data_IF_808521582980
#
_entry.id   IF_808521582980
#
_cell.length_a   1.000
_cell.length_b   1.000
_cell.length_c   1.000
_cell.angle_alpha   90.00
_cell.angle_beta   90.00
_cell.angle_gamma   90.00
#
_symmetry.space_group_name_H-M   'P 1'
#
loop_
_entity.id
_entity.type
_entity.pdbx_description
1 polymer ?
#
# COMPACT_ATOMS: atom_id res chain seq x y z
N UNK A 1 -22.30 25.47 2.89
CA UNK A 1 -22.34 23.88 2.59
C UNK A 1 -20.81 23.08 3.21
N UNK A 2 -19.64 24.39 2.26
CA UNK A 2 -17.77 23.94 3.16
C UNK A 2 -17.52 24.43 4.48
N UNK A 3 -17.97 25.22 4.30
CA UNK A 3 -17.97 26.43 5.69
C UNK A 3 -18.62 25.60 6.78
N UNK A 4 -19.82 24.88 6.57
CA UNK A 4 -20.44 24.51 7.99
C UNK A 4 -20.15 23.00 7.79
N UNK A 5 -18.93 22.19 7.46
CA UNK A 5 -18.43 20.77 7.73
C UNK A 5 -17.51 20.90 9.03
N UNK A 6 -17.24 22.02 9.60
CA UNK A 6 -16.32 21.98 10.85
C UNK A 6 -17.20 22.30 11.85
N UNK A 7 -18.57 22.92 11.46
CA UNK A 7 -19.68 22.98 12.86
C UNK A 7 -20.04 21.58 13.20
N UNK A 8 -20.27 20.31 12.57
CA UNK A 8 -20.61 19.32 12.64
C UNK A 8 -19.86 18.72 13.92
N UNK A 9 -20.63 17.70 14.76
CA UNK A 9 -20.46 16.98 15.87
C UNK A 9 -19.98 15.45 15.06
N UNK A 10 -20.36 15.13 13.81
CA UNK A 10 -19.46 14.24 13.19
C UNK A 10 -18.99 14.61 12.10
N UNK A 11 -18.31 13.77 11.77
CA UNK A 11 -17.21 13.93 10.20
C UNK A 11 -17.55 13.14 9.06
N UNK A 12 -18.16 14.14 8.14
CA UNK A 12 -18.39 14.44 6.86
C UNK A 12 -17.88 13.60 5.60
N UNK A 13 -17.77 12.96 4.80
CA UNK A 13 -16.76 12.85 3.38
C UNK A 13 -17.54 13.65 2.76
N UNK A 14 -18.72 13.88 2.37
CA UNK A 14 -19.45 13.95 1.36
C UNK A 14 -20.81 14.30 1.37
N UNK A 15 -21.58 14.31 0.38
CA UNK A 15 -23.12 14.78 0.34
C UNK A 15 -23.39 13.57 -0.41
N UNK A 16 -24.74 13.24 -0.58
CA UNK A 16 -25.62 12.58 -2.02
C UNK A 16 -27.10 13.26 -1.54
N UNK A 17 -26.64 13.92 -2.87
CA UNK A 17 -28.24 14.49 -3.54
C UNK A 17 -28.88 13.36 -4.45
N UNK A 18 -29.89 13.21 -4.05
CA UNK A 18 -30.89 12.42 -4.15
C UNK A 18 -32.44 13.10 -4.85
N UNK A 19 -33.38 12.81 -5.82
CA UNK A 19 -34.52 13.02 -6.00
C UNK A 19 -35.54 12.87 -4.84
N UNK A 20 -35.92 13.65 -4.52
CA UNK A 20 -37.33 13.47 -3.30
C UNK A 20 -38.72 12.69 -3.41
N UNK A 21 -38.74 12.56 -5.45
CA UNK A 21 -39.75 11.69 -5.15
C UNK A 21 -38.95 10.23 -5.31
N UNK A 22 -39.68 9.28 -4.50
CA UNK A 22 -39.46 7.76 -5.03
C UNK A 22 -39.89 7.07 -5.90
N UNK A 23 -40.92 7.74 -6.33
CA UNK A 23 -41.57 6.81 -7.53
C UNK A 23 -40.63 6.91 -8.70
N UNK A 24 -40.03 8.65 -8.93
CA UNK A 24 -38.93 9.08 -9.92
C UNK A 24 -37.39 8.39 -9.47
N UNK A 25 -37.44 7.76 -8.28
CA UNK A 25 -36.06 7.13 -8.07
C UNK A 25 -36.24 5.98 -8.40
N UNK A 26 -37.23 5.55 -8.55
CA UNK A 26 -37.20 4.11 -8.77
C UNK A 26 -37.72 3.38 -10.34
N UNK A 27 -38.23 4.81 -10.93
CA UNK A 27 -38.48 4.58 -12.57
C UNK A 27 -37.08 4.76 -13.40
N UNK A 28 -35.86 5.86 -12.76
CA UNK A 28 -34.64 5.81 -12.88
C UNK A 28 -33.65 4.46 -13.15
N UNK A 29 -34.21 3.83 -12.34
CA UNK A 29 -33.44 2.32 -11.93
C UNK A 29 -31.91 2.57 -11.55
N UNK A 30 -30.99 1.70 -11.84
CA UNK A 30 -29.83 1.19 -11.22
C UNK A 30 -28.79 1.37 -11.98
N UNK A 31 -27.54 1.59 -11.92
CA UNK A 31 -26.69 1.13 -12.59
C UNK A 31 -25.22 1.05 -11.76
N UNK A 32 -24.98 -0.67 -11.87
CA UNK A 32 -23.93 -0.97 -10.62
C UNK A 32 -24.00 -1.04 -9.34
N UNK A 33 -25.16 -0.91 -9.14
CA UNK A 33 -25.93 -1.29 -7.40
C UNK A 33 -25.85 0.18 -7.07
N UNK A 34 -26.65 1.31 -8.10
CA UNK A 34 -26.19 2.04 -7.54
C UNK A 34 -27.51 3.28 -7.94
N UNK A 35 -28.12 3.90 -7.58
CA UNK A 35 -29.04 4.71 -8.21
C UNK A 35 -28.91 5.51 -8.47
N UNK A 36 -29.37 5.60 -9.99
CA UNK A 36 -29.47 6.30 -11.49
C UNK A 36 -29.58 8.02 -10.83
N UNK A 37 -30.77 8.14 -9.85
CA UNK A 37 -31.49 9.56 -9.31
C UNK A 37 -30.84 10.09 -8.09
N UNK A 38 -29.26 8.96 -7.76
CA UNK A 38 -28.41 9.77 -7.07
C UNK A 38 -27.01 10.16 -8.14
N UNK A 39 -26.69 11.42 -6.61
CA UNK A 39 -25.24 11.81 -6.92
C UNK A 39 -24.70 12.12 -5.74
N UNK A 40 -23.28 11.98 -5.63
CA UNK A 40 -22.38 11.81 -4.61
C UNK A 40 -21.49 13.13 -5.09
N UNK A 41 -21.66 13.88 -4.01
CA UNK A 41 -20.78 14.97 -3.89
C UNK A 41 -19.51 15.44 -2.95
N UNK A 42 -18.24 14.56 -3.52
CA UNK A 42 -17.42 14.77 -2.38
C UNK A 42 -16.70 16.35 -2.14
N UNK A 43 -16.44 16.79 -1.24
CA UNK A 43 -15.62 17.66 -0.63
C UNK A 43 -13.94 17.75 -1.48
N UNK A 44 -13.68 18.59 -1.49
CA UNK A 44 -12.11 19.03 -2.18
C UNK A 44 -11.37 18.01 -1.01
N UNK A 45 -10.35 17.17 -1.66
CA UNK A 45 -9.28 16.51 -0.19
C UNK A 45 -8.22 18.03 0.29
N UNK A 46 -8.14 17.96 1.75
CA UNK A 46 -6.88 19.06 1.96
C UNK A 46 -5.59 18.00 1.67
N UNK A 47 -5.08 19.20 0.70
CA UNK A 47 -3.30 19.00 -0.09
C UNK A 47 -2.69 19.49 0.63
N UNK A 48 -1.49 19.26 0.45
CA UNK A 48 -0.47 19.90 1.55
C UNK A 48 1.26 19.78 0.70
N UNK A 49 1.76 20.71 0.97
CA UNK A 49 3.45 20.81 -0.16
C UNK A 49 4.22 19.69 0.67
N UNK A 50 4.97 19.15 0.01
CA UNK A 50 5.94 18.68 1.32
C UNK A 50 7.33 18.21 0.15
N UNK A 51 8.25 17.57 0.06
CA UNK A 51 9.29 17.34 -0.58
C UNK A 51 9.85 15.97 -0.73
N UNK A 52 9.48 15.77 -1.38
CA UNK A 52 10.00 13.74 -1.91
C UNK A 52 11.57 13.25 -1.24
N UNK A 53 11.58 12.43 -1.26
CA UNK A 53 12.60 11.88 -0.26
C UNK A 53 12.99 10.73 -1.28
N UNK A 54 12.68 9.66 -1.35
CA UNK A 54 12.99 8.38 -2.03
C UNK A 54 11.74 7.95 -2.85
N UNK A 55 11.85 6.58 -3.62
CA UNK A 55 10.68 5.46 -3.90
C UNK A 55 11.60 4.83 -4.16
N UNK A 56 10.82 3.61 -3.11
CA UNK A 56 11.05 2.22 -3.01
C UNK A 56 10.10 1.63 -3.77
N UNK A 57 10.47 0.51 -4.85
CA UNK A 57 10.13 -0.16 -5.27
C UNK A 57 9.91 -1.46 -4.10
N UNK A 58 8.63 -1.73 -3.70
CA UNK A 58 8.27 -2.82 -3.08
C UNK A 58 7.52 -4.26 -3.58
N UNK A 59 8.05 -5.54 -3.75
CA UNK A 59 7.38 -6.88 -4.08
C UNK A 59 6.34 -7.72 -3.53
N UNK A 60 5.10 -7.20 -3.89
CA UNK A 60 3.50 -8.01 -3.70
C UNK A 60 4.02 -9.66 -3.69
N UNK A 61 2.94 -10.29 -3.57
CA UNK A 61 2.82 -12.04 -3.29
C UNK A 61 2.76 -12.15 -4.52
N UNK A 62 2.06 -11.28 -5.61
CA UNK A 62 1.51 -11.62 -6.77
C UNK A 62 3.34 -11.57 -7.68
N UNK A 63 4.13 -11.15 -7.34
CA UNK A 63 5.28 -10.79 -8.28
C UNK A 63 5.20 -9.14 -8.63
N UNK A 64 3.75 -8.34 -8.18
CA UNK A 64 4.17 -6.82 -8.92
C UNK A 64 4.72 -6.43 -7.98
N UNK A 65 5.25 -5.59 -8.79
CA UNK A 65 6.45 -4.48 -8.26
C UNK A 65 5.67 -3.19 -8.21
N UNK A 66 5.57 -2.57 -7.31
CA UNK A 66 4.61 -1.60 -6.47
C UNK A 66 5.76 -0.03 -6.31
N UNK A 67 5.74 0.69 -6.99
CA UNK A 67 6.69 1.79 -6.45
C UNK A 67 5.70 2.56 -5.38
N UNK A 68 6.36 3.05 -3.92
CA UNK A 68 6.00 4.16 -2.73
C UNK A 68 6.67 5.26 -2.72
N UNK A 69 6.54 6.18 -2.97
CA UNK A 69 6.80 7.55 -2.66
C UNK A 69 7.03 7.43 -1.00
N UNK A 70 8.37 8.00 -0.22
CA UNK A 70 8.92 8.73 1.40
C UNK A 70 8.76 10.03 0.63
N UNK A 71 8.24 11.15 1.55
CA UNK A 71 8.05 11.73 2.01
C UNK A 71 8.53 12.78 3.41
N UNK A 72 8.41 14.55 3.14
CA UNK A 72 8.48 14.95 4.74
C UNK A 72 7.46 14.40 5.39
N UNK A 73 7.29 14.19 6.29
CA UNK A 73 6.18 13.76 7.14
C UNK A 73 5.13 15.23 6.95
N UNK A 74 3.84 15.10 6.70
CA UNK A 74 2.78 16.42 6.80
C UNK A 74 1.53 15.95 7.55
N UNK A 75 0.84 16.43 7.95
CA UNK A 75 -0.17 16.23 8.89
C UNK A 75 -1.67 16.87 7.92
N UNK A 76 -2.18 15.78 7.41
CA UNK A 76 -3.26 15.70 6.49
C UNK A 76 -4.46 14.91 7.66
N UNK A 77 -5.72 16.19 7.33
CA UNK A 77 -6.90 15.54 7.79
C UNK A 77 -6.74 14.18 8.94
N UNK A 78 -6.19 15.40 10.49
CA UNK A 78 -5.74 14.92 11.75
C UNK A 78 -4.80 13.33 11.66
N UNK A 79 -4.49 12.81 10.21
CA UNK A 79 -2.92 11.86 10.55
C UNK A 79 -2.09 12.46 9.99
N UNK A 80 -0.84 12.13 10.48
CA UNK A 80 0.95 12.07 9.81
C UNK A 80 0.79 11.66 8.95
N UNK A 81 1.28 11.60 7.59
CA UNK A 81 1.37 10.88 6.49
C UNK A 81 2.81 11.32 5.58
N UNK A 82 3.59 9.76 5.62
CA UNK A 82 5.08 10.38 5.21
C UNK A 82 5.46 9.75 3.99
N UNK A 83 4.17 8.82 3.34
CA UNK A 83 4.52 7.92 2.57
C UNK A 83 3.02 7.64 1.36
N UNK A 84 3.12 7.39 0.03
CA UNK A 84 1.96 7.12 -0.67
C UNK A 84 2.37 6.22 -1.46
N UNK A 85 1.52 5.35 -2.25
CA UNK A 85 1.95 4.52 -3.34
C UNK A 85 1.90 5.51 -4.80
N UNK A 86 2.53 4.85 -5.41
CA UNK A 86 2.82 5.67 -6.70
C UNK A 86 1.82 4.71 -7.85
N UNK A 87 1.18 3.75 -7.16
CA UNK A 87 0.86 2.71 -7.96
C UNK A 87 1.29 1.39 -9.30
N UNK A 88 2.01 2.38 -10.35
CA UNK A 88 3.16 1.94 -11.49
C UNK A 88 3.68 2.70 -11.77
N UNK A 89 4.59 2.38 -12.85
CA UNK A 89 5.26 3.23 -13.93
C UNK A 89 4.09 4.22 -14.91
N UNK A 90 3.34 4.40 -15.11
CA UNK A 90 2.74 4.82 -16.35
C UNK A 90 2.12 6.11 -15.41
N UNK A 91 2.25 5.95 -13.40
CA UNK A 91 1.38 6.76 -12.99
C UNK A 91 3.11 7.76 -12.74
N UNK A 92 4.13 7.34 -11.94
CA UNK A 92 5.14 7.85 -11.71
C UNK A 92 5.52 8.80 -13.32
N UNK A 93 5.53 8.24 -14.91
CA UNK A 93 5.43 9.58 -15.89
C UNK A 93 4.63 10.37 -15.98
N UNK A 94 3.21 10.40 -15.77
CA UNK A 94 2.11 11.20 -15.71
C UNK A 94 2.39 12.23 -14.60
N UNK A 95 2.60 11.62 -13.29
CA UNK A 95 3.16 12.94 -12.53
C UNK A 95 4.45 13.95 -12.86
N UNK A 96 5.58 13.31 -13.08
CA UNK A 96 6.76 13.76 -13.60
C UNK A 96 6.70 14.35 -14.70
N UNK A 97 5.35 14.68 -15.36
CA UNK A 97 5.06 15.09 -17.01
C UNK A 97 6.35 16.29 -17.22
N UNK A 98 6.47 17.68 -16.42
CA UNK A 98 7.54 18.17 -16.42
C UNK A 98 8.98 18.73 -15.94
N UNK A 99 9.32 16.99 -15.22
CA UNK A 99 10.58 17.08 -14.68
C UNK A 99 11.17 16.32 -15.70
N UNK A 100 12.90 16.88 -15.21
CA UNK A 100 13.86 16.24 -16.54
C UNK A 100 13.31 14.44 -16.48
N UNK A 101 13.73 13.83 -17.56
CA UNK A 101 13.26 12.87 -18.61
C UNK A 101 12.34 12.18 -18.07
N UNK A 102 10.94 12.52 -17.15
CA UNK A 102 10.05 12.20 -17.16
C UNK A 102 9.91 11.43 -15.89
N UNK A 103 10.87 11.92 -14.92
CA UNK A 103 10.86 11.07 -14.04
C UNK A 103 11.17 11.97 -12.82
N UNK A 104 10.87 11.16 -11.20
CA UNK A 104 10.57 11.76 -10.41
C UNK A 104 12.05 12.12 -9.21
N UNK A 105 12.56 12.76 -8.57
CA UNK A 105 13.68 12.77 -7.79
C UNK A 105 13.52 13.27 -6.55
N UNK A 106 15.02 12.66 -6.01
CA UNK A 106 14.68 13.73 -4.21
C UNK A 106 14.74 14.48 -4.35
N UNK A 107 14.14 15.72 -3.38
CA UNK A 107 14.03 17.10 -3.52
C UNK A 107 13.36 17.95 -3.82
N UNK A 108 12.26 17.00 -4.88
CA UNK A 108 11.07 17.20 -6.08
C UNK A 108 10.03 17.66 -4.54
N UNK A 109 9.65 19.45 -4.84
CA UNK A 109 8.66 19.30 -4.03
C UNK A 109 6.95 19.31 -4.57
N UNK A 110 6.73 18.24 -4.08
CA UNK A 110 5.66 17.67 -4.52
C UNK A 110 3.93 18.28 -3.32
N UNK A 111 3.18 18.20 -4.25
CA UNK A 111 1.38 18.09 -3.73
C UNK A 111 0.83 16.77 -3.06
N UNK A 112 0.63 16.53 -1.80
CA UNK A 112 -0.08 15.17 -1.42
C UNK A 112 -1.19 15.33 -0.94
N UNK A 113 -2.00 14.53 -0.74
CA UNK A 113 -3.46 14.49 -0.38
C UNK A 113 -3.65 13.35 0.48
N UNK A 114 -4.85 13.40 1.29
CA UNK A 114 -5.75 12.08 1.74
C UNK A 114 -6.91 12.02 0.77
N UNK A 115 -7.02 10.86 -0.11
CA UNK A 115 -8.49 11.00 -0.71
C UNK A 115 -9.33 9.68 0.57
N UNK A 116 -10.65 10.44 0.07
CA UNK A 116 -11.38 9.48 1.41
C UNK A 116 -11.07 9.80 3.04
N UNK A 117 -10.10 10.42 3.26
CA UNK A 117 -9.58 11.08 4.52
C UNK A 117 -9.23 9.34 4.98
N UNK A 118 -8.76 8.47 4.22
CA UNK A 118 -7.71 7.53 4.89
C UNK A 118 -6.80 7.22 3.35
N UNK A 119 -6.82 7.65 2.65
CA UNK A 119 -5.42 7.38 1.31
C UNK A 119 -4.79 7.86 1.02
N UNK A 120 -3.37 7.80 1.81
CA UNK A 120 -2.40 9.18 1.27
C UNK A 120 -1.93 8.87 -0.60
N UNK A 121 -2.12 9.74 -0.92
CA UNK A 121 -1.95 10.02 -2.57
C UNK A 121 -1.16 11.64 -3.21
N UNK A 122 -0.54 11.06 -4.02
CA UNK A 122 0.98 12.29 -4.60
C UNK A 122 -0.04 12.69 -5.80
N UNK A 123 0.01 13.84 -5.49
CA UNK A 123 -1.08 14.52 -6.89
C UNK A 123 -0.20 15.27 -8.30
N UNK A 124 0.77 16.04 -7.45
CA UNK A 124 1.54 16.57 -8.57
C UNK A 124 3.33 17.08 -7.13
N UNK A 125 3.79 17.09 -8.71
CA UNK A 125 4.84 18.24 -8.84
C UNK A 125 5.19 19.37 -8.85
N UNK A 126 5.29 20.25 -7.89
CA UNK A 126 5.35 21.56 -7.93
C UNK A 126 6.12 21.92 -8.31
N UNK A 127 7.62 21.98 -7.95
CA UNK A 127 8.72 22.07 -8.45
C UNK A 127 9.89 20.84 -8.23
N UNK A 128 10.47 20.52 -9.33
CA UNK A 128 11.42 19.66 -9.97
C UNK A 128 12.69 19.90 -9.54
N UNK A 129 13.33 18.92 -8.51
CA UNK A 129 14.73 19.18 -8.30
C UNK A 129 15.51 19.62 -9.52
N UNK A 130 16.39 19.62 -9.06
CA UNK A 130 18.25 19.43 -9.44
C UNK A 130 18.61 18.45 -9.74
N UNK A 131 18.68 17.33 -8.94
CA UNK A 131 18.71 16.26 -8.33
C UNK A 131 18.80 15.03 -9.71
N UNK A 132 19.82 13.66 -9.45
CA UNK A 132 19.11 12.73 -10.28
C UNK A 132 18.08 11.79 -9.96
N UNK A 133 17.30 11.34 -10.96
CA UNK A 133 16.06 11.12 -10.98
C UNK A 133 16.16 9.65 -10.40
N UNK A 134 14.98 9.11 -9.86
CA UNK A 134 14.76 7.73 -9.49
C UNK A 134 14.70 6.64 -10.82
N UNK A 135 15.30 5.62 -10.85
CA UNK A 135 15.71 4.89 -11.66
C UNK A 135 14.22 3.88 -11.82
N UNK A 136 14.03 3.46 -12.92
CA UNK A 136 12.82 2.40 -12.96
C UNK A 136 13.19 1.37 -12.75
N UNK A 137 13.15 0.01 -11.68
CA UNK A 137 14.14 -1.31 -11.82
C UNK A 137 13.56 -1.91 -13.04
N UNK A 138 14.83 -2.47 -13.86
CA UNK A 138 15.14 -4.05 -14.69
C UNK A 138 15.30 -5.16 -14.29
N UNK A 139 15.50 -5.37 -12.92
CA UNK A 139 15.47 -6.28 -11.78
C UNK A 139 14.87 -6.22 -10.17
N UNK A 140 14.10 -7.70 -10.00
CA UNK A 140 13.68 -7.35 -8.91
C UNK A 140 14.24 -6.77 -7.75
N UNK A 141 13.75 -6.32 -7.12
CA UNK A 141 14.65 -5.80 -5.40
C UNK A 141 14.94 -6.68 -4.53
N UNK A 142 13.97 -7.47 -4.74
CA UNK A 142 14.16 -8.89 -3.90
C UNK A 142 14.71 -9.93 -4.37
N UNK A 143 15.02 -10.49 -5.40
CA UNK A 143 16.13 -11.59 -6.02
C UNK A 143 16.55 -11.73 -7.12
N UNK A 144 16.76 -10.45 -7.45
CA UNK A 144 17.48 -9.57 -8.36
C UNK A 144 17.61 -10.58 -10.24
N UNK A 145 16.30 -11.22 -10.12
CA UNK A 145 15.98 -11.60 -11.48
C UNK A 145 15.82 -10.53 -12.48
N UNK A 146 15.56 -10.57 -13.51
CA UNK A 146 15.00 -9.35 -14.69
C UNK A 146 13.47 -8.99 -14.29
N UNK A 147 13.49 -8.28 -14.41
CA UNK A 147 11.16 -7.94 -14.18
C UNK A 147 10.91 -7.79 -15.95
N UNK A 148 9.59 -8.09 -15.96
CA UNK A 148 8.64 -8.03 -16.76
C UNK A 148 7.74 -6.77 -16.47
N UNK A 149 7.33 -5.69 -18.02
CA UNK A 149 6.27 -5.71 -18.07
C UNK A 149 4.84 -5.99 -18.39
N UNK A 150 3.88 -6.05 -17.76
CA UNK A 150 2.46 -6.82 -18.00
C UNK A 150 1.66 -5.79 -17.87
N UNK A 151 1.30 -5.13 -18.86
CA UNK A 151 0.64 -3.81 -19.10
C UNK A 151 1.07 -2.90 -18.89
N UNK A 152 0.27 -2.14 -17.62
CA UNK A 152 0.90 -1.03 -16.65
C UNK A 152 2.10 -1.04 -15.84
N UNK A 153 1.80 -2.87 -15.47
CA UNK A 153 2.79 -3.16 -13.98
C UNK A 153 3.77 -3.98 -14.78
N UNK A 154 4.81 -3.33 -13.75
CA UNK A 154 6.37 -4.52 -13.61
C UNK A 154 5.93 -5.56 -12.76
N UNK A 155 6.54 -6.82 -13.46
CA UNK A 155 6.23 -8.12 -12.29
C UNK A 155 7.48 -8.48 -12.51
N UNK A 156 7.50 -9.53 -11.71
CA UNK A 156 8.82 -9.92 -11.07
C UNK A 156 7.98 -11.83 -10.99
N UNK A 157 8.67 -12.75 -12.30
CA UNK A 157 8.03 -13.98 -12.54
C UNK A 157 9.06 -14.75 -12.15
N UNK A 158 10.04 -14.83 -11.06
CA UNK A 158 10.77 -15.84 -10.43
C UNK A 158 10.06 -16.93 -9.48
N UNK A 159 9.77 -17.37 -9.64
CA UNK A 159 8.38 -18.28 -8.52
C UNK A 159 9.17 -18.79 -7.03
N UNK A 160 10.52 -18.77 -7.57
CA UNK A 160 11.20 -18.29 -5.99
C UNK A 160 11.75 -17.24 -5.21
N UNK A 161 11.01 -16.59 -5.59
CA UNK A 161 11.48 -14.87 -4.94
C UNK A 161 11.34 -14.92 -3.48
N UNK A 162 11.50 -14.77 -2.89
CA UNK A 162 11.59 -14.22 -1.51
C UNK A 162 10.44 -13.40 -0.96
N UNK A 163 9.92 -11.86 -1.59
CA UNK A 163 9.25 -11.47 -1.28
C UNK A 163 8.14 -12.26 -2.18
N UNK A 164 8.17 -12.59 -3.10
CA UNK A 164 6.44 -13.37 -3.24
C UNK A 164 6.14 -14.50 -2.30
N UNK A 165 7.20 -15.58 -2.07
CA UNK A 165 7.17 -16.33 -0.89
C UNK A 165 6.51 -15.70 0.79
N UNK A 166 7.12 -14.75 0.89
CA UNK A 166 6.69 -13.96 2.28
C UNK A 166 5.45 -13.33 2.09
N UNK A 167 5.01 -13.05 1.14
CA UNK A 167 3.64 -12.38 0.81
C UNK A 167 2.36 -13.21 0.43
N UNK A 168 3.15 -14.09 0.29
CA UNK A 168 1.81 -15.45 0.16
C UNK A 168 1.88 -16.00 1.78
N UNK A 169 2.45 -16.40 2.54
CA UNK A 169 2.35 -16.78 3.73
C UNK A 169 1.55 -15.34 4.36
N UNK A 170 1.97 -14.18 4.47
CA UNK A 170 1.04 -13.11 4.99
C UNK A 170 0.29 -12.77 4.76
N UNK A 171 -0.52 -13.32 3.48
CA UNK A 171 -1.59 -13.30 3.02
C UNK A 171 -2.83 -14.51 3.32
N UNK A 172 -1.88 -15.57 3.51
CA UNK A 172 -2.55 -16.88 3.79
C UNK A 172 -2.96 -16.40 5.63
N UNK A 173 -1.99 -16.19 6.49
CA UNK A 173 -1.88 -15.82 8.05
C UNK A 173 -3.15 -15.14 7.90
N UNK A 174 -3.58 -13.74 6.94
CA UNK A 174 -4.27 -12.40 7.30
C UNK A 174 -5.65 -12.97 7.01
N UNK A 175 -5.75 -13.81 5.86
CA UNK A 175 -6.65 -14.39 5.40
C UNK A 175 -8.04 -15.23 6.30
N UNK A 176 -6.83 -15.79 7.08
CA UNK A 176 -7.81 -16.59 7.84
C UNK A 176 -7.69 -16.41 9.45
N UNK A 177 -7.09 -14.63 9.44
CA UNK A 177 -7.00 -14.06 10.80
C UNK A 177 -6.49 -14.93 11.97
N UNK A 178 -5.43 -15.30 11.34
CA UNK A 178 -4.33 -16.00 12.43
C UNK A 178 -3.66 -15.38 13.35
N UNK A 179 -3.82 -15.19 14.48
CA UNK A 179 -2.98 -14.06 15.77
C UNK A 179 -1.54 -14.61 15.85
N UNK A 180 -1.13 -13.42 15.99
CA UNK A 180 0.78 -13.44 16.85
C UNK A 180 1.60 -14.34 15.54
N UNK A 181 0.83 -14.28 14.23
CA UNK A 181 1.65 -13.94 13.10
C UNK A 181 1.76 -12.73 12.54
N UNK A 182 2.92 -11.89 13.16
CA UNK A 182 3.33 -10.96 12.91
C UNK A 182 4.44 -10.87 11.39
N UNK A 183 4.52 -9.72 10.70
CA UNK A 183 4.66 -9.62 9.55
C UNK A 183 6.52 -9.60 9.35
N UNK A 184 7.34 -9.52 10.60
CA UNK A 184 8.39 -9.94 11.34
C UNK A 184 8.87 -11.38 11.09
N UNK A 185 7.63 -11.72 12.02
CA UNK A 185 8.21 -13.49 12.35
C UNK A 185 8.20 -14.23 11.42
N UNK A 186 7.25 -13.52 10.35
CA UNK A 186 7.21 -14.63 8.85
C UNK A 186 8.15 -14.55 7.87
N UNK A 187 9.21 -13.19 8.26
CA UNK A 187 9.82 -12.67 6.67
C UNK A 187 11.14 -13.65 7.66
N UNK A 188 11.52 -13.54 8.83
CA UNK A 188 12.48 -14.10 9.29
C UNK A 188 12.37 -15.63 8.90
N UNK A 189 11.40 -16.37 9.27
CA UNK A 189 10.99 -18.03 8.96
C UNK A 189 11.25 -18.01 7.37
N UNK A 190 10.51 -17.17 6.26
CA UNK A 190 11.48 -17.42 4.88
C UNK A 190 12.62 -17.13 4.81
N UNK A 191 13.49 -16.12 5.14
CA UNK A 191 13.94 -16.11 5.21
C UNK A 191 15.52 -16.84 5.68
N UNK A 192 15.18 -17.54 6.65
CA UNK A 192 16.05 -18.93 7.38
C UNK A 192 15.36 -19.70 6.54
N UNK A 193 14.60 -19.99 5.36
CA UNK A 193 14.36 -21.21 4.76
C UNK A 193 13.14 -21.93 5.68
N UNK A 194 12.99 -21.38 6.65
CA UNK A 194 12.05 -22.65 7.45
C UNK A 194 10.69 -22.55 6.76
N UNK A 195 10.27 -21.62 5.85
CA UNK A 195 8.66 -21.75 5.35
C UNK A 195 9.22 -20.59 4.42
N UNK A 196 8.72 -22.09 3.03
CA UNK A 196 9.11 -21.86 1.58
C UNK A 196 6.90 -21.75 1.09
N UNK A 197 6.29 -21.65 1.90
CA UNK A 197 4.66 -22.10 1.52
C UNK A 197 4.30 -22.00 2.70
N UNK A 198 2.39 -21.23 2.39
CA UNK A 198 1.82 -21.66 3.31
C UNK A 198 1.67 -22.58 4.21
N UNK A 199 1.55 -24.01 3.37
CA UNK A 199 1.68 -25.18 4.52
C UNK A 199 2.83 -25.63 5.20
N UNK A 200 3.79 -25.03 5.00
CA UNK A 200 5.06 -25.24 6.01
C UNK A 200 4.92 -24.32 7.32
N UNK A 201 3.69 -23.72 7.55
CA UNK A 201 3.76 -22.70 8.75
C UNK A 201 3.21 -24.48 9.80
N UNK A 202 2.31 -25.20 8.77
CA UNK A 202 1.48 -26.06 10.01
C UNK A 202 3.13 -27.53 10.14
N UNK A 203 4.01 -28.14 9.84
CA UNK A 203 4.96 -28.79 9.87
C UNK A 203 6.05 -27.52 10.30
N UNK A 204 6.00 -26.77 11.37
CA UNK A 204 7.06 -26.20 12.23
C UNK A 204 6.81 -26.57 13.44
N UNK A 205 8.60 -26.54 13.97
CA UNK A 205 9.21 -27.09 14.89
C UNK A 205 9.03 -26.33 16.15
N UNK A 206 8.58 -26.44 17.35
CA UNK A 206 8.61 -25.31 18.37
C UNK A 206 10.40 -25.19 18.87
N UNK A 207 11.23 -25.94 18.82
CA UNK A 207 12.30 -25.79 19.10
C UNK A 207 13.12 -24.90 18.07
N UNK A 208 13.19 -25.19 16.74
CA UNK A 208 13.21 -23.75 16.01
C UNK A 208 12.77 -23.17 15.72
N UNK A 209 11.05 -23.06 15.86
CA UNK A 209 10.88 -21.23 16.11
C UNK A 209 11.23 -20.64 17.47
N UNK A 210 11.22 -21.75 18.50
CA UNK A 210 11.53 -20.78 19.86
C UNK A 210 13.07 -20.49 19.63
N UNK A 211 14.00 -20.76 18.68
CA UNK A 211 15.16 -20.60 18.84
C UNK A 211 15.14 -19.42 17.25
N UNK A 212 14.63 -18.87 16.91
CA UNK A 212 14.35 -18.24 15.77
C UNK A 212 14.48 -16.73 16.53
N UNK A 213 16.00 -16.04 15.75
CA UNK A 213 15.79 -14.59 16.08
C UNK A 213 15.41 -13.14 15.13
N UNK A 214 14.87 -12.67 16.14
CA UNK A 214 13.84 -11.46 15.54
C UNK A 214 14.46 -10.41 15.95
N UNK A 215 15.18 -9.65 14.60
CA UNK A 215 15.95 -8.50 15.30
C UNK A 215 17.02 -8.38 16.63
N UNK A 216 17.71 -9.53 16.55
CA UNK A 216 18.62 -9.71 17.94
C UNK A 216 18.00 -10.16 18.70
N UNK A 217 17.05 -10.30 19.14
CA UNK A 217 16.17 -11.16 20.26
C UNK A 217 15.70 -12.46 19.85
N UNK A 218 15.78 -13.43 20.75
CA UNK A 218 15.62 -14.54 20.81
C UNK A 218 13.90 -14.94 20.81
N UNK A 219 12.94 -15.60 19.96
CA UNK A 219 11.38 -15.60 20.06
C UNK A 219 11.06 -16.04 21.30
N UNK A 220 11.80 -16.99 22.02
CA UNK A 220 11.83 -17.53 22.86
C UNK A 220 10.19 -18.53 23.28
N UNK A 221 10.60 -19.86 24.08
CA UNK A 221 9.58 -20.80 23.78
C UNK A 221 7.83 -20.99 24.37
N UNK A 222 7.85 -19.50 25.16
CA UNK A 222 6.42 -19.34 25.61
C UNK A 222 6.02 -18.72 24.25
N UNK A 223 6.60 -17.81 23.57
CA UNK A 223 5.68 -16.92 22.28
C UNK A 223 6.00 -17.93 21.34
N UNK A 224 6.90 -19.00 21.34
CA UNK A 224 6.97 -19.94 19.93
C UNK A 224 5.22 -21.12 20.27
N UNK A 225 5.26 -21.28 21.54
CA UNK A 225 4.19 -22.03 21.74
C UNK A 225 2.61 -21.32 21.90
N UNK A 226 2.60 -20.37 21.76
CA UNK A 226 1.18 -20.11 21.54
C UNK A 226 0.84 -19.21 20.19
N UNK A 227 2.43 -18.86 19.64
CA UNK A 227 2.12 -19.12 17.86
C UNK A 227 1.96 -20.07 17.15
N UNK A 228 2.64 -21.14 17.99
CA UNK A 228 1.61 -22.55 16.74
C UNK A 228 0.74 -22.64 17.75
N UNK A 229 0.38 -22.37 18.20
CA UNK A 229 -1.27 -22.98 19.02
C UNK A 229 -2.01 -22.02 18.52
N UNK A 230 -2.46 -20.94 18.00
CA UNK A 230 -3.00 -19.88 17.24
C UNK A 230 -2.82 -20.97 15.55
N UNK A 231 -1.97 -21.37 15.35
CA UNK A 231 -2.50 -21.80 14.17
C UNK A 231 -3.68 -23.42 14.01
N UNK A 232 -3.76 -23.92 14.92
CA UNK A 232 -5.27 -24.90 14.64
C UNK A 232 -6.20 -24.19 15.81
#
# INVERSE_FOLDING_TARGET
VDGERDALDYEIDGLVIEFNDAAAMESLGEHGGRPKGARAFKFPHACKPTILRDIVWQVGNSGRITPVAYFDAVDLAGATVGQASLHNESNIHRLAGNCPQGLLGAGDRIMVSRRNDVIPFLESVLIPAQTLRFSIPKECPSCKHPVKKVGEYIMCSHPKCPAQISGAVKRWVKKLDIKDWGESLIDALCEHGHVKTPADLYGLDLVALANLSLGGKVLGKSTATRVLDNLY
#
